data_IF_409447113503
#
_entry.id   IF_409447113503
#
_cell.length_a   1.000
_cell.length_b   1.000
_cell.length_c   1.000
_cell.angle_alpha   90.00
_cell.angle_beta   90.00
_cell.angle_gamma   90.00
#
_symmetry.space_group_name_H-M   'P 1'
#
loop_
_entity.id
_entity.type
_entity.pdbx_description
1 polymer ?
#
# COMPACT_ATOMS: atom_id res chain seq x y z
N UNK A 1 26.77 4.17 83.72
CA UNK A 1 27.52 4.82 83.39
C UNK A 1 28.21 5.22 82.29
N UNK A 2 27.77 5.72 81.06
CA UNK A 2 28.73 6.53 79.97
C UNK A 2 28.70 4.83 79.16
N UNK A 3 28.58 4.79 77.48
CA UNK A 3 28.61 5.55 76.84
C UNK A 3 28.22 4.92 75.20
N UNK A 4 27.28 5.55 74.83
CA UNK A 4 26.43 5.09 73.05
C UNK A 4 26.30 6.57 72.46
N UNK A 5 26.84 7.46 72.19
CA UNK A 5 27.02 8.59 71.51
C UNK A 5 27.77 8.84 70.31
N UNK A 6 28.04 7.97 69.75
CA UNK A 6 29.03 7.53 68.57
C UNK A 6 28.71 7.20 66.95
N UNK A 7 27.55 6.36 67.19
CA UNK A 7 27.22 5.71 65.63
C UNK A 7 26.14 6.28 65.16
N UNK A 8 25.06 7.00 66.24
CA UNK A 8 23.89 7.69 65.31
C UNK A 8 24.48 9.16 64.40
N UNK A 9 25.72 9.60 64.36
CA UNK A 9 26.05 11.04 63.45
C UNK A 9 26.56 10.29 62.43
N UNK A 10 26.77 9.25 62.26
CA UNK A 10 27.92 9.01 61.30
C UNK A 10 26.74 8.11 59.88
N UNK A 11 24.98 8.03 60.29
CA UNK A 11 24.48 7.78 59.03
C UNK A 11 23.48 8.49 58.53
N UNK A 12 23.76 9.75 59.48
CA UNK A 12 22.62 10.83 58.81
C UNK A 12 23.22 11.58 58.26
N UNK A 13 24.76 11.76 57.63
CA UNK A 13 25.31 12.43 56.49
C UNK A 13 25.53 11.76 55.60
N UNK A 14 25.28 10.11 55.50
CA UNK A 14 25.94 9.14 54.06
C UNK A 14 24.58 8.76 53.00
N UNK A 15 23.05 9.48 53.92
CA UNK A 15 21.85 9.35 53.54
C UNK A 15 21.81 10.59 52.20
N UNK A 16 22.30 11.61 51.59
CA UNK A 16 22.18 12.40 51.19
C UNK A 16 23.25 12.16 49.84
N UNK A 17 23.68 11.55 50.05
CA UNK A 17 24.83 11.59 49.28
C UNK A 17 24.66 10.48 48.20
N UNK A 18 24.52 9.00 48.74
CA UNK A 18 23.62 8.16 47.74
C UNK A 18 22.17 8.60 47.43
N UNK A 19 21.59 9.13 47.58
CA UNK A 19 20.17 9.88 47.25
C UNK A 19 20.06 10.50 45.79
N UNK A 20 21.18 11.63 45.76
CA UNK A 20 21.98 11.94 45.15
C UNK A 20 22.66 11.47 43.40
N UNK A 21 23.56 10.35 44.38
CA UNK A 21 23.96 9.62 42.89
C UNK A 21 23.05 8.22 42.42
N UNK A 22 22.10 8.25 42.91
CA UNK A 22 20.82 6.87 42.42
C UNK A 22 20.02 8.16 41.20
N UNK A 23 20.33 9.52 41.35
CA UNK A 23 19.40 10.56 40.53
C UNK A 23 19.70 10.70 39.07
N UNK A 24 21.22 10.72 39.15
CA UNK A 24 21.86 11.02 37.95
C UNK A 24 22.69 9.74 37.11
N UNK A 25 21.57 8.39 37.09
CA UNK A 25 22.38 7.66 36.60
C UNK A 25 20.61 6.82 35.41
N UNK A 26 19.75 7.81 35.65
CA UNK A 26 18.60 7.91 34.56
C UNK A 26 18.31 8.83 33.60
N UNK A 27 18.81 9.45 33.35
CA UNK A 27 19.47 10.40 31.92
C UNK A 27 20.45 9.88 30.79
N UNK A 28 20.53 8.60 30.60
CA UNK A 28 20.96 8.29 28.96
C UNK A 28 19.53 8.49 28.30
N UNK A 29 19.54 9.58 27.44
CA UNK A 29 18.29 9.27 26.34
C UNK A 29 17.98 7.92 25.98
N UNK A 30 16.90 8.07 26.28
CA UNK A 30 16.28 6.33 25.24
C UNK A 30 17.06 6.88 23.70
N UNK A 31 17.54 5.49 23.07
CA UNK A 31 18.14 6.21 21.47
C UNK A 31 16.48 5.75 21.38
N UNK A 32 16.16 7.39 20.34
CA UNK A 32 15.20 7.12 19.99
C UNK A 32 15.26 6.26 18.50
N UNK A 33 14.24 5.26 19.08
CA UNK A 33 13.83 4.02 18.19
C UNK A 33 13.02 4.73 17.53
N UNK A 34 13.70 5.25 16.19
CA UNK A 34 12.69 5.42 15.44
C UNK A 34 11.88 4.29 14.59
N UNK A 35 10.85 4.38 15.06
CA UNK A 35 9.95 3.22 15.32
C UNK A 35 9.22 3.61 13.84
N UNK A 36 10.11 3.81 12.63
CA UNK A 36 9.14 3.72 10.89
C UNK A 36 10.09 2.78 10.55
N UNK A 37 9.61 1.46 11.16
CA UNK A 37 10.04 0.56 10.27
C UNK A 37 9.64 0.76 8.63
N UNK A 38 10.23 1.74 8.21
CA UNK A 38 9.17 1.50 6.66
C UNK A 38 9.21 0.54 5.83
N UNK A 39 8.30 0.67 5.06
CA UNK A 39 8.39 -0.60 4.26
C UNK A 39 9.16 -0.61 3.32
N UNK A 40 9.96 0.65 2.92
CA UNK A 40 11.57 0.53 2.29
C UNK A 40 12.30 -0.49 2.89
N UNK A 41 12.15 -0.15 4.10
CA UNK A 41 13.19 -0.55 4.97
C UNK A 41 13.16 -2.56 5.02
N UNK A 42 11.54 -3.34 4.83
CA UNK A 42 11.30 -3.92 4.93
C UNK A 42 11.83 -5.15 4.10
N UNK A 43 11.41 -4.12 2.47
CA UNK A 43 11.39 -4.18 1.15
C UNK A 43 12.95 -4.73 0.62
N UNK A 44 13.89 -3.84 1.48
CA UNK A 44 14.94 -3.23 1.16
C UNK A 44 16.15 -4.32 1.93
N UNK A 45 15.66 -4.51 3.08
CA UNK A 45 16.42 -5.83 3.97
C UNK A 45 16.95 -6.84 3.26
N UNK A 46 17.65 -7.31 2.60
CA UNK A 46 18.60 -8.40 1.71
C UNK A 46 18.97 -9.17 3.13
N UNK A 47 17.79 -9.78 3.68
CA UNK A 47 18.82 -10.56 4.57
C UNK A 47 18.84 -12.17 3.58
N UNK A 48 19.90 -12.73 3.87
CA UNK A 48 20.90 -13.71 2.86
C UNK A 48 19.70 -15.23 3.33
N UNK A 49 18.23 -15.00 2.73
CA UNK A 49 17.72 -15.84 2.32
C UNK A 49 16.86 -16.20 0.91
N UNK A 50 17.15 -17.38 0.86
CA UNK A 50 17.36 -17.78 -0.93
C UNK A 50 15.67 -17.50 -1.50
N UNK A 51 15.40 -16.36 -1.90
CA UNK A 51 13.96 -16.25 -2.30
C UNK A 51 14.41 -15.65 -4.07
N UNK A 52 13.28 -15.83 -4.59
CA UNK A 52 13.73 -15.92 -6.35
C UNK A 52 13.25 -14.58 -6.70
N UNK A 53 14.55 -13.92 -7.15
CA UNK A 53 14.49 -13.06 -7.84
C UNK A 53 13.69 -12.84 -9.60
N UNK A 54 12.87 -11.38 -9.76
CA UNK A 54 12.73 -11.60 -11.17
C UNK A 54 13.77 -10.85 -11.62
N UNK A 55 14.31 -11.32 -13.11
CA UNK A 55 15.64 -11.01 -13.49
C UNK A 55 15.08 -10.52 -15.17
N UNK A 56 13.99 -11.49 -15.47
CA UNK A 56 13.48 -11.34 -17.10
C UNK A 56 11.93 -11.34 -17.00
N UNK A 57 11.42 -10.84 -18.20
CA UNK A 57 9.92 -10.90 -18.68
C UNK A 57 9.49 -12.59 -18.21
N UNK A 58 8.48 -12.75 -17.28
CA UNK A 58 7.96 -13.92 -17.03
C UNK A 58 6.57 -14.43 -18.04
N UNK A 59 6.76 -15.45 -18.35
CA UNK A 59 5.41 -15.44 -19.46
C UNK A 59 4.23 -15.84 -18.09
N UNK A 60 3.26 -15.20 -17.92
CA UNK A 60 2.37 -14.94 -16.46
C UNK A 60 1.13 -16.14 -18.11
N UNK A 61 0.70 -16.81 -17.14
CA UNK A 61 -0.34 -18.10 -17.32
C UNK A 61 -1.45 -17.74 -16.43
N UNK A 62 -2.90 -17.36 -16.97
CA UNK A 62 -4.08 -17.45 -16.42
C UNK A 62 -4.98 -18.63 -16.39
N UNK A 63 -5.21 -19.45 -15.59
CA UNK A 63 -5.61 -18.39 -13.88
C UNK A 63 -4.22 -18.86 -13.21
N UNK A 64 -3.45 -19.62 -13.64
CA UNK A 64 -2.42 -19.84 -12.22
C UNK A 64 -1.71 -18.99 -11.64
N UNK A 65 -1.21 -17.69 -12.47
CA UNK A 65 -0.46 -16.99 -11.64
C UNK A 65 -1.80 -15.36 -10.99
N UNK A 66 -2.79 -16.19 -10.94
CA UNK A 66 -3.80 -15.72 -9.81
C UNK A 66 -3.61 -15.97 -8.40
N UNK A 67 -2.82 -17.24 -8.22
CA UNK A 67 -2.86 -17.69 -7.16
C UNK A 67 -1.04 -17.09 -6.49
N UNK A 68 -1.01 -17.10 -5.50
CA UNK A 68 0.21 -16.99 -4.71
C UNK A 68 1.84 -17.35 -5.40
N UNK A 69 3.07 -16.80 -5.65
CA UNK A 69 3.99 -17.01 -5.98
C UNK A 69 5.14 -17.21 -4.83
N UNK A 70 5.13 -18.36 -3.86
CA UNK A 70 5.68 -18.26 -2.06
C UNK A 70 7.56 -18.47 -2.82
N UNK A 71 7.79 -18.40 -4.01
CA UNK A 71 9.18 -18.75 -4.22
C UNK A 71 9.51 -16.71 -4.23
N UNK A 72 9.17 -16.07 -4.17
CA UNK A 72 9.22 -14.39 -4.12
C UNK A 72 8.75 -13.68 -2.63
N UNK A 73 9.66 -13.55 -2.32
CA UNK A 73 9.45 -12.87 -0.82
C UNK A 73 8.72 -11.91 -0.41
N UNK A 74 8.31 -11.02 -1.04
CA UNK A 74 7.26 -10.13 -1.34
C UNK A 74 5.94 -10.34 -2.21
N UNK A 75 4.49 -10.19 -1.89
CA UNK A 75 3.23 -9.99 -2.71
C UNK A 75 1.97 -9.45 -2.25
N UNK A 76 1.72 -8.63 -2.91
CA UNK A 76 0.18 -7.94 -2.42
C UNK A 76 -0.72 -8.24 -3.63
N UNK A 77 -1.89 -8.26 -3.36
CA UNK A 77 -3.34 -7.96 -3.76
C UNK A 77 -3.72 -6.45 -3.55
N UNK A 78 -4.32 -5.37 -4.02
CA UNK A 78 -4.15 -4.20 -3.62
C UNK A 78 -5.45 -4.04 -4.74
N UNK A 79 -6.57 -3.02 -3.75
CA UNK A 79 -7.94 -3.20 -4.60
C UNK A 79 -8.39 -1.48 -3.96
N UNK A 80 -8.54 -0.51 -4.86
CA UNK A 80 -9.05 0.80 -4.83
C UNK A 80 -10.54 0.71 -5.34
N UNK A 81 -11.59 1.34 -4.82
CA UNK A 81 -12.90 1.60 -5.19
C UNK A 81 -13.00 3.23 -5.16
N UNK A 82 -13.54 3.50 -6.07
CA UNK A 82 -14.82 4.91 -6.08
C UNK A 82 -15.76 4.56 -6.31
N UNK A 83 -16.57 5.17 -4.68
CA UNK A 83 -18.08 4.30 -4.63
C UNK A 83 -18.77 5.72 -4.46
N UNK A 84 -19.95 5.66 -4.70
CA UNK A 84 -21.21 6.40 -4.56
C UNK A 84 -22.50 5.60 -3.95
N UNK A 85 -23.41 6.48 -3.03
CA UNK A 85 -25.13 5.86 -2.89
C UNK A 85 -25.61 6.47 -4.15
N UNK A 86 -26.89 6.24 -4.20
CA UNK A 86 -27.76 6.92 -5.28
C UNK A 86 -28.14 8.42 -4.68
N UNK A 87 -28.11 8.50 -3.83
CA UNK A 87 -28.40 9.93 -3.51
C UNK A 87 -26.74 11.18 -3.42
N UNK A 88 -26.00 10.30 -4.39
CA UNK A 88 -24.61 11.05 -4.62
C UNK A 88 -23.66 11.38 -3.02
N UNK A 89 -23.69 10.43 -2.14
CA UNK A 89 -22.56 10.63 -1.20
C UNK A 89 -21.66 9.47 -1.37
N UNK A 90 -20.85 10.19 -1.55
CA UNK A 90 -18.99 9.32 -2.23
C UNK A 90 -18.12 9.25 -1.23
N UNK A 91 -17.76 7.90 -1.50
CA UNK A 91 -16.65 7.38 -0.93
C UNK A 91 -15.50 6.74 -1.37
N UNK A 92 -14.23 6.59 -0.81
CA UNK A 92 -12.96 6.30 -1.17
C UNK A 92 -12.95 4.89 -0.46
N UNK A 93 -12.44 3.78 -0.99
CA UNK A 93 -12.01 2.05 -0.23
C UNK A 93 -10.85 1.83 -0.97
N UNK A 94 -9.98 1.21 0.06
CA UNK A 94 -8.96 0.39 -0.18
C UNK A 94 -8.41 -0.45 0.70
N UNK A 95 -8.06 -1.47 -0.22
CA UNK A 95 -7.64 -2.68 0.88
C UNK A 95 -6.35 -3.43 -0.02
N UNK A 96 -5.27 -3.31 0.75
CA UNK A 96 -4.21 -4.08 0.52
C UNK A 96 -3.72 -5.33 0.89
N UNK A 97 -3.46 -6.43 0.36
CA UNK A 97 -3.12 -7.88 1.40
C UNK A 97 -1.80 -7.73 0.93
N UNK A 98 -1.06 -8.24 2.03
CA UNK A 98 0.27 -8.59 1.59
C UNK A 98 0.83 -10.03 2.28
N UNK A 99 1.27 -10.54 1.78
CA UNK A 99 2.36 -11.48 2.06
C UNK A 99 3.50 -11.55 1.84
N UNK A 100 4.22 -11.96 3.34
CA UNK A 100 5.73 -11.48 3.06
C UNK A 100 6.45 -12.73 3.83
N UNK A 101 7.12 -13.77 3.11
CA UNK A 101 8.28 -15.06 3.13
C UNK A 101 9.19 -14.57 4.03
N UNK A 102 8.71 -15.56 5.18
CA UNK A 102 9.84 -15.49 6.65
C UNK A 102 10.99 -16.32 6.11
N UNK A 103 11.10 -17.90 5.17
CA UNK A 103 11.79 -18.41 4.77
C UNK A 103 10.90 -19.26 3.55
N UNK A 104 11.50 -19.83 2.44
CA UNK A 104 11.84 -20.01 1.25
C UNK A 104 11.04 -21.51 1.53
N UNK A 105 10.01 -21.84 0.39
CA UNK A 105 9.34 -23.29 0.59
C UNK A 105 10.23 -24.30 0.67
N UNK A 106 11.55 -24.72 0.46
CA UNK A 106 11.96 -26.17 0.44
C UNK A 106 12.68 -25.64 1.85
N UNK A 107 12.61 -25.04 3.01
CA UNK A 107 13.00 -24.88 4.32
C UNK A 107 11.75 -25.76 5.29
N UNK A 108 11.96 -26.85 5.79
CA UNK A 108 11.13 -27.63 6.32
C UNK A 108 10.18 -27.14 7.53
N UNK A 109 9.43 -27.18 8.09
CA UNK A 109 8.70 -26.33 9.06
C UNK A 109 8.40 -27.26 10.09
N UNK A 110 8.64 -27.08 11.80
CA UNK A 110 8.67 -27.88 12.46
C UNK A 110 7.57 -27.89 13.23
N UNK A 111 6.45 -27.46 13.14
CA UNK A 111 4.87 -27.64 13.72
C UNK A 111 4.36 -26.76 12.28
N UNK A 112 2.87 -27.01 12.63
CA UNK A 112 2.15 -26.36 11.76
C UNK A 112 1.15 -25.22 12.33
N UNK A 113 2.32 -24.70 13.65
CA UNK A 113 1.85 -23.34 14.01
C UNK A 113 3.26 -22.40 13.30
N UNK A 114 4.35 -22.79 12.89
CA UNK A 114 5.52 -22.52 12.35
C UNK A 114 5.43 -21.82 10.65
N UNK A 115 4.43 -21.08 10.67
CA UNK A 115 3.99 -20.54 9.27
C UNK A 115 5.50 -20.22 8.79
N UNK A 116 5.58 -20.08 7.55
CA UNK A 116 6.58 -19.69 6.67
C UNK A 116 6.20 -18.20 6.67
N UNK A 117 5.35 -17.43 6.29
CA UNK A 117 4.20 -16.80 5.74
C UNK A 117 4.04 -15.87 6.68
N UNK A 118 4.03 -14.24 6.43
CA UNK A 118 3.18 -13.77 7.10
C UNK A 118 2.11 -12.92 6.39
N UNK A 119 1.41 -12.54 6.47
CA UNK A 119 0.18 -12.00 5.98
C UNK A 119 -0.20 -10.48 7.04
N UNK A 120 -0.60 -9.23 6.40
CA UNK A 120 -0.56 -8.22 6.62
C UNK A 120 -2.09 -7.77 5.11
N UNK A 121 -2.78 -6.98 6.52
CA UNK A 121 -4.15 -5.83 5.53
C UNK A 121 -3.84 -5.10 6.06
N UNK A 122 -3.88 -4.03 5.08
CA UNK A 122 -4.58 -2.87 5.66
C UNK A 122 -5.59 -2.44 4.72
N UNK A 123 -6.79 -2.00 5.31
CA UNK A 123 -7.87 -1.03 4.97
C UNK A 123 -8.25 -0.21 4.84
N UNK A 124 -9.06 0.86 4.30
CA UNK A 124 -9.31 2.34 4.73
C UNK A 124 -10.65 2.63 4.22
N UNK A 125 -11.63 3.20 4.35
CA UNK A 125 -12.52 3.66 4.04
C UNK A 125 -12.54 5.83 4.18
N UNK A 126 -13.11 6.15 3.09
CA UNK A 126 -12.76 7.70 2.72
C UNK A 126 -14.13 7.87 2.73
N UNK A 127 -14.93 8.48 3.45
CA UNK A 127 -16.67 8.77 3.79
C UNK A 127 -16.52 10.39 3.42
N UNK A 128 -15.93 10.69 2.28
CA UNK A 128 -15.85 12.17 1.67
C UNK A 128 -17.30 13.12 1.66
N UNK A 129 -17.87 13.30 1.36
CA UNK A 129 -19.01 14.18 2.09
C UNK A 129 -19.37 14.17 3.78
N UNK A 130 -19.07 13.07 4.09
CA UNK A 130 -19.34 12.86 5.66
C UNK A 130 -17.85 13.32 6.58
N UNK A 131 -16.64 14.01 5.89
CA UNK A 131 -15.60 14.33 6.38
C UNK A 131 -14.73 13.09 6.81
N UNK A 132 -14.94 12.16 6.81
CA UNK A 132 -13.96 11.58 7.78
C UNK A 132 -12.84 10.38 6.77
N UNK A 133 -12.18 9.84 7.56
CA UNK A 133 -10.75 9.24 7.02
C UNK A 133 -10.83 7.88 7.96
N UNK A 134 -10.70 6.50 8.01
CA UNK A 134 -11.14 5.39 8.94
C UNK A 134 -10.26 3.97 8.58
N UNK A 135 -9.35 3.94 8.64
CA UNK A 135 -8.45 3.18 8.85
C UNK A 135 -8.02 1.75 10.08
N UNK A 136 -7.57 0.67 9.25
CA UNK A 136 -7.03 -0.44 10.63
C UNK A 136 -5.93 -1.33 9.67
N UNK A 137 -5.48 -2.15 10.29
CA UNK A 137 -3.94 -2.99 10.11
C UNK A 137 -4.45 -4.37 10.64
N UNK A 138 -4.33 -5.71 10.18
CA UNK A 138 -4.42 -6.84 10.50
C UNK A 138 -3.46 -7.58 9.98
N UNK A 139 -3.09 -8.25 11.22
CA UNK A 139 -1.55 -9.24 10.90
C UNK A 139 -2.18 -10.33 11.34
N UNK A 140 -1.70 -11.26 10.48
CA UNK A 140 -1.91 -13.14 10.79
C UNK A 140 -0.67 -13.91 10.16
N UNK A 141 -0.30 -14.69 10.89
CA UNK A 141 -0.03 -15.79 10.14
C UNK A 141 -0.50 -16.83 9.25
N UNK A 142 0.29 -16.99 8.30
CA UNK A 142 -0.17 -18.04 7.05
C UNK A 142 -0.36 -18.90 7.88
N UNK A 143 -1.28 -19.58 8.86
CA UNK A 143 -1.14 -20.82 10.08
C UNK A 143 -2.42 -20.64 10.41
N UNK A 144 -3.06 -22.02 10.68
CA UNK A 144 -3.92 -22.07 11.35
C UNK A 144 -5.31 -21.29 10.69
N UNK A 145 -5.69 -21.65 9.68
CA UNK A 145 -6.59 -20.98 8.79
C UNK A 145 -6.84 -19.16 8.90
N UNK A 146 -5.55 -18.43 9.63
CA UNK A 146 -6.17 -17.47 9.95
C UNK A 146 -5.53 -16.48 8.86
N UNK A 147 -4.62 -16.88 8.27
CA UNK A 147 -4.46 -15.78 6.80
C UNK A 147 -3.77 -17.00 5.71
N UNK A 148 -3.89 -16.39 4.60
CA UNK A 148 -3.76 -17.09 3.25
C UNK A 148 -3.88 -17.15 1.50
N UNK A 149 -3.73 -17.86 0.78
CA UNK A 149 -3.99 -17.77 -0.52
C UNK A 149 -4.56 -19.02 -0.88
N UNK A 150 -5.96 -18.95 -1.28
CA UNK A 150 -6.53 -20.71 -1.87
C UNK A 150 -6.45 -20.49 -3.63
N UNK A 151 -6.16 -21.14 -4.40
CA UNK A 151 -6.36 -21.24 -5.85
C UNK A 151 -7.63 -21.66 -6.59
N UNK A 152 -8.37 -22.91 -5.72
CA UNK A 152 -9.60 -22.86 -6.60
C UNK A 152 -10.91 -23.40 -4.88
N UNK A 153 -11.54 -22.40 -5.07
CA UNK A 153 -12.07 -21.26 -6.12
C UNK A 153 -11.01 -20.22 -5.55
N UNK A 154 -10.73 -19.38 -5.73
CA UNK A 154 -8.92 -18.30 -5.81
C UNK A 154 -9.91 -17.47 -4.69
N UNK A 155 -8.98 -17.42 -3.79
CA UNK A 155 -9.52 -16.07 -2.42
C UNK A 155 -7.96 -16.02 -1.66
N UNK A 156 -7.79 -14.97 -1.37
CA UNK A 156 -6.58 -14.24 -0.27
C UNK A 156 -7.22 -13.80 0.83
N UNK A 157 -6.79 -14.21 2.02
CA UNK A 157 -7.34 -13.37 3.33
C UNK A 157 -6.20 -13.57 4.29
N UNK A 158 -6.42 -12.36 4.98
CA UNK A 158 -5.69 -12.12 6.71
C UNK A 158 -6.89 -12.14 7.72
N UNK A 159 -7.20 -12.66 8.52
CA UNK A 159 -8.17 -12.20 9.31
C UNK A 159 -9.73 -12.29 8.74
N UNK A 160 -10.13 -11.15 8.74
CA UNK A 160 -11.57 -10.53 8.88
C UNK A 160 -11.57 -10.08 7.29
N UNK A 161 -10.19 -9.69 6.38
CA UNK A 161 -10.09 -9.38 4.74
C UNK A 161 -9.71 -10.31 4.32
N UNK A 162 -10.50 -10.03 3.18
CA UNK A 162 -10.35 -11.17 1.73
C UNK A 162 -11.24 -10.74 0.60
N UNK A 163 -10.24 -11.24 -0.48
CA UNK A 163 -10.61 -10.99 -1.47
C UNK A 163 -10.69 -12.60 -2.56
N UNK A 164 -12.14 -12.81 -2.95
CA UNK A 164 -11.73 -14.03 -3.40
C UNK A 164 -12.81 -13.99 -5.01
N UNK A 165 -12.55 -15.22 -5.35
CA UNK A 165 -13.78 -15.46 -6.61
C UNK A 165 -15.65 -16.12 -6.00
N UNK A 166 -15.76 -15.27 -6.82
CA UNK A 166 -17.54 -15.77 -6.51
C UNK A 166 -17.32 -17.32 -6.83
N UNK A 167 -17.19 -17.74 -7.52
CA UNK A 167 -16.98 -19.13 -8.09
C UNK A 167 -15.26 -19.87 -8.38
N UNK A 168 -15.31 -20.97 -8.71
CA UNK A 168 -14.37 -22.07 -8.82
C UNK A 168 -14.20 -21.90 -10.44
N UNK A 169 -14.95 -21.47 -11.19
CA UNK A 169 -14.80 -21.50 -12.77
C UNK A 169 -14.53 -20.27 -13.41
N UNK A 170 -14.54 -19.28 -12.73
CA UNK A 170 -13.73 -18.23 -13.48
C UNK A 170 -12.55 -17.52 -12.19
N UNK A 171 -11.88 -16.00 -13.03
CA UNK A 171 -11.66 -15.47 -11.62
C UNK A 171 -12.69 -14.35 -11.44
N UNK A 172 -13.06 -13.91 -11.94
CA UNK A 172 -14.38 -12.61 -12.32
C UNK A 172 -15.23 -13.35 -11.84
N UNK A 173 -16.33 -12.76 -11.62
CA UNK A 173 -16.23 -11.76 -10.13
C UNK A 173 -15.65 -12.01 -9.12
N UNK A 174 -15.19 -11.06 -8.54
CA UNK A 174 -14.66 -10.75 -6.91
C UNK A 174 -15.70 -10.60 -5.73
N UNK A 175 -15.43 -10.98 -4.68
CA UNK A 175 -15.87 -10.32 -3.60
C UNK A 175 -15.14 -9.83 -2.78
N UNK A 176 -15.45 -8.82 -2.89
CA UNK A 176 -14.30 -8.17 -1.29
C UNK A 176 -15.12 -8.05 -0.11
N UNK A 177 -14.51 -8.51 1.01
CA UNK A 177 -14.86 -8.46 2.45
C UNK A 177 -13.72 -7.77 3.14
N UNK A 178 -13.94 -6.57 3.94
CA UNK A 178 -12.79 -6.31 5.00
C UNK A 178 -13.56 -5.29 5.40
N UNK A 179 -12.76 -4.67 6.47
CA UNK A 179 -13.17 -3.69 7.75
C UNK A 179 -11.81 -3.44 8.65
N UNK A 180 -12.44 -2.57 9.73
CA UNK A 180 -11.70 -2.17 10.88
C UNK A 180 -12.48 -1.89 12.17
N UNK A 181 -12.09 -0.85 12.78
CA UNK A 181 -12.18 -0.54 13.81
C UNK A 181 -13.59 0.83 13.46
N UNK A 182 -14.86 0.73 13.86
CA UNK A 182 -15.80 1.52 13.27
C UNK A 182 -16.36 1.25 11.58
N UNK A 183 -15.74 0.47 11.05
CA UNK A 183 -16.08 0.64 9.60
C UNK A 183 -15.72 -0.98 8.89
N UNK A 184 -16.80 -1.33 7.96
CA UNK A 184 -17.13 -2.60 7.04
C UNK A 184 -17.35 -1.90 6.13
N UNK A 185 -16.79 -2.71 5.14
CA UNK A 185 -17.40 -2.84 3.82
C UNK A 185 -17.47 -4.40 2.90
N UNK A 186 -18.19 -4.77 1.93
CA UNK A 186 -18.30 -5.88 1.24
C UNK A 186 -19.26 -5.08 -0.08
N UNK A 187 -18.03 -5.39 -1.29
CA UNK A 187 -18.67 -5.31 -2.55
C UNK A 187 -18.12 -6.65 -3.58
N UNK A 188 -18.88 -6.54 -4.50
CA UNK A 188 -19.38 -7.65 -5.75
C UNK A 188 -18.62 -6.78 -7.00
N UNK A 189 -17.63 -7.41 -7.40
CA UNK A 189 -16.35 -6.93 -8.26
C UNK A 189 -16.86 -7.27 -9.64
N UNK A 190 -17.13 -6.85 -11.07
CA UNK A 190 -17.10 -7.16 -12.25
C UNK A 190 -16.32 -6.62 -13.14
N UNK A 191 -16.20 -7.09 -14.09
CA UNK A 191 -15.24 -6.36 -15.52
C UNK A 191 -15.06 -7.73 -16.65
N UNK A 192 -14.32 -7.08 -17.69
CA UNK A 192 -13.75 -8.14 -18.37
C UNK A 192 -12.61 -8.71 -17.70
N UNK A 193 -12.33 -10.36 -18.40
CA UNK A 193 -11.80 -11.80 -17.54
C UNK A 193 -10.01 -11.19 -18.23
N UNK A 194 -9.88 -10.33 -19.10
CA UNK A 194 -8.51 -9.75 -19.45
C UNK A 194 -7.70 -8.87 -18.39
N UNK A 195 -6.48 -9.34 -17.80
CA UNK A 195 -5.62 -8.35 -17.35
C UNK A 195 -4.68 -7.50 -18.11
N UNK A 196 -4.33 -6.40 -17.46
CA UNK A 196 -2.99 -5.53 -18.06
C UNK A 196 -2.01 -6.13 -17.63
N UNK A 197 -0.99 -6.45 -18.34
CA UNK A 197 0.45 -6.72 -17.55
C UNK A 197 1.17 -5.43 -17.87
N UNK A 198 1.83 -4.91 -16.93
CA UNK A 198 2.48 -3.66 -16.83
C UNK A 198 4.06 -3.81 -16.87
N UNK A 199 4.62 -2.71 -17.66
CA UNK A 199 5.86 -2.82 -18.31
C UNK A 199 6.15 -3.87 -19.59
N UNK A 200 7.39 -4.75 -19.24
CA UNK A 200 7.43 -5.43 -20.53
C UNK A 200 6.50 -6.96 -20.69
N UNK A 201 5.52 -6.95 -20.73
CA UNK A 201 4.60 -8.23 -20.73
C UNK A 201 4.49 -8.68 -19.10
N UNK A 202 4.26 -7.92 -18.17
CA UNK A 202 3.99 -8.13 -16.85
C UNK A 202 5.19 -7.69 -16.27
N UNK A 203 7.10 -7.49 -16.59
CA UNK A 203 8.27 -7.54 -16.17
C UNK A 203 8.05 -5.95 -15.84
N UNK A 204 8.15 -5.76 -14.49
CA UNK A 204 8.10 -4.08 -14.03
C UNK A 204 9.52 -3.70 -13.48
N UNK A 205 10.13 -3.30 -14.26
CA UNK A 205 11.75 -2.54 -13.59
C UNK A 205 11.37 -1.78 -12.63
N UNK A 206 12.12 -1.47 -12.11
CA UNK A 206 12.15 -0.39 -10.40
C UNK A 206 13.47 0.06 -10.42
N UNK A 207 14.31 -0.60 -11.25
CA UNK A 207 15.56 0.31 -11.32
C UNK A 207 16.57 -0.55 -12.31
N UNK A 208 17.78 -0.15 -12.53
CA UNK A 208 19.13 -0.83 -13.25
C UNK A 208 19.37 -2.18 -12.73
N UNK A 209 19.21 -2.19 -11.35
CA UNK A 209 20.30 -3.29 -10.78
C UNK A 209 19.36 -4.43 -10.81
N UNK A 210 20.34 -5.59 -10.59
CA UNK A 210 19.78 -6.72 -11.33
C UNK A 210 18.51 -6.98 -10.04
N UNK A 211 17.53 -7.90 -10.15
CA UNK A 211 16.43 -8.34 -9.25
C UNK A 211 15.10 -7.27 -8.96
N UNK A 212 16.07 -6.08 -9.49
CA UNK A 212 15.13 -4.67 -8.94
C UNK A 212 14.11 -4.76 -10.12
N UNK A 213 13.03 -5.33 -10.00
CA UNK A 213 11.58 -5.54 -10.91
C UNK A 213 11.11 -6.89 -10.38
N UNK A 214 9.48 -6.70 -10.54
CA UNK A 214 8.43 -7.64 -9.63
C UNK A 214 7.29 -7.88 -11.43
N UNK A 215 6.80 -8.60 -11.04
CA UNK A 215 5.62 -9.31 -11.68
C UNK A 215 4.67 -8.30 -11.48
N UNK A 216 4.02 -8.01 -12.34
CA UNK A 216 2.56 -6.69 -12.67
C UNK A 216 1.78 -7.02 -12.89
N UNK A 217 0.29 -7.13 -13.27
CA UNK A 217 -0.66 -7.16 -13.56
C UNK A 217 -2.12 -6.09 -12.75
N UNK A 218 -2.77 -5.42 -13.51
CA UNK A 218 -3.92 -5.52 -13.06
C UNK A 218 -5.27 -5.60 -13.71
N UNK A 219 -6.65 -5.23 -13.07
CA UNK A 219 -7.97 -5.25 -13.77
C UNK A 219 -8.47 -3.42 -13.64
N UNK A 220 -8.30 -3.04 -14.42
CA UNK A 220 -8.21 -1.24 -14.04
C UNK A 220 -9.63 -0.72 -14.31
N UNK A 221 -10.40 -1.56 -14.48
CA UNK A 221 -11.89 -1.53 -15.27
C UNK A 221 -12.94 -2.47 -14.48
N UNK A 222 -13.07 -2.35 -13.01
CA UNK A 222 -14.18 -3.39 -12.63
C UNK A 222 -15.26 -2.72 -11.94
N UNK A 223 -16.34 -2.79 -12.38
CA UNK A 223 -17.41 -2.46 -11.45
C UNK A 223 -17.57 -2.94 -10.11
N UNK A 224 -18.12 -1.84 -9.71
CA UNK A 224 -17.96 -2.74 -8.11
C UNK A 224 -19.62 -2.35 -7.80
N UNK A 225 -20.21 -2.98 -6.80
CA UNK A 225 -21.26 -2.93 -5.96
C UNK A 225 -21.63 -3.86 -4.59
N UNK A 226 -22.19 -2.97 -3.82
CA UNK A 226 -22.49 -3.87 -1.99
C UNK A 226 -22.58 -2.97 -1.04
N UNK A 227 -21.90 -2.68 -0.48
CA UNK A 227 -22.31 -1.89 0.90
C UNK A 227 -21.04 -1.54 1.67
N UNK A 228 -21.32 0.16 2.11
CA UNK A 228 -20.44 0.31 3.10
C UNK A 228 -20.98 0.44 4.57
N UNK A 229 -20.61 0.19 5.67
CA UNK A 229 -21.10 0.40 6.92
C UNK A 229 -20.14 1.06 7.47
N UNK A 230 -20.79 2.29 8.11
CA UNK A 230 -19.85 3.50 9.04
C UNK A 230 -20.58 2.91 10.39
N UNK A 231 -20.22 2.86 11.54
CA UNK A 231 -20.67 3.10 12.74
C UNK A 231 -22.37 1.98 12.09
N UNK A 232 -23.52 2.87 12.90
CA UNK A 232 -24.49 2.21 12.83
C UNK A 232 -25.15 2.10 11.27
N UNK A 233 -24.82 3.44 10.45
CA UNK A 233 -24.84 3.42 9.46
C UNK A 233 -24.18 2.17 8.17
N UNK A 234 -25.54 2.25 7.24
CA UNK A 234 -25.18 1.55 6.20
C UNK A 234 -25.39 1.76 5.11
N UNK A 235 -24.68 1.82 3.55
CA UNK A 235 -25.20 2.76 2.67
C UNK A 235 -24.56 1.89 1.60
N UNK A 236 -25.62 1.44 0.30
CA UNK A 236 -25.20 0.75 -0.50
C UNK A 236 -24.75 1.78 -1.60
N UNK A 237 -23.88 0.96 -2.42
CA UNK A 237 -23.14 2.14 -3.14
C UNK A 237 -22.61 0.95 -4.66
N UNK A 238 -22.51 1.96 -5.11
CA UNK A 238 -21.61 1.47 -6.77
C UNK A 238 -20.81 2.51 -7.15
N UNK A 239 -19.91 1.63 -8.34
CA UNK A 239 -18.80 2.20 -8.81
C UNK A 239 -18.07 1.43 -9.51
N UNK A 240 -16.82 2.04 -9.35
CA UNK A 240 -15.66 1.45 -10.29
C UNK A 240 -14.62 1.48 -9.54
N UNK A 241 -13.86 0.26 -9.49
CA UNK A 241 -12.14 -0.10 -8.83
C UNK A 241 -11.55 -0.64 -9.92
N UNK A 242 -10.48 -0.76 -8.91
CA UNK A 242 -8.76 -0.85 -10.01
C UNK A 242 -8.14 -1.95 -8.87
N UNK A 243 -7.94 -3.17 -9.13
CA UNK A 243 -7.57 -4.41 -8.92
C UNK A 243 -5.96 -4.27 -9.28
N UNK A 244 -4.42 -4.35 -8.17
CA UNK A 244 -3.37 -5.06 -8.80
C UNK A 244 -3.22 -6.06 -7.77
N UNK A 245 -2.17 -6.62 -8.93
CA UNK A 245 -1.59 -8.18 -8.16
C UNK A 245 0.03 -7.97 -8.73
N UNK A 246 0.46 -7.83 -7.55
CA UNK A 246 2.13 -8.13 -7.62
C UNK A 246 3.40 -8.68 -6.93
N UNK A 247 4.40 -8.98 -7.18
CA UNK A 247 5.05 -10.16 -6.75
C UNK A 247 6.88 -10.18 -6.82
N UNK A 248 7.90 -9.88 -6.04
CA UNK A 248 9.23 -9.49 -6.22
C UNK A 248 9.56 -10.43 -5.15
N UNK A 249 10.93 -10.06 -4.94
CA UNK A 249 11.92 -10.16 -4.01
C UNK A 249 12.99 -9.20 -4.09
N UNK A 250 12.60 -8.17 -4.88
CA UNK A 250 13.29 -6.78 -3.74
C UNK A 250 12.82 -5.78 -4.74
N UNK A 251 11.88 -5.05 -4.84
CA UNK A 251 11.00 -3.65 -4.90
C UNK A 251 12.40 -2.71 -5.00
N UNK A 252 12.79 -2.38 -4.31
CA UNK A 252 13.88 -0.89 -4.22
C UNK A 252 14.99 -1.39 -3.75
N UNK A 253 16.28 -0.35 -4.23
CA UNK A 253 17.23 -0.44 -3.80
C UNK A 253 17.90 0.14 -2.91
N UNK A 254 19.02 0.33 -2.33
CA UNK A 254 19.43 0.61 -0.97
C UNK A 254 19.40 2.01 -0.99
N UNK A 255 19.37 2.72 -1.62
CA UNK A 255 19.20 3.84 -2.11
C UNK A 255 17.59 4.66 -2.10
N UNK A 256 17.14 3.81 -2.61
CA UNK A 256 15.73 4.46 -2.57
C UNK A 256 14.60 4.01 -1.30
N UNK A 257 13.77 4.81 -1.25
CA UNK A 257 13.14 5.11 -0.04
C UNK A 257 11.31 4.97 0.26
N UNK A 258 10.94 5.33 -1.42
CA UNK A 258 9.54 5.23 -1.86
C UNK A 258 8.73 5.37 -2.93
N UNK A 259 7.74 6.09 -3.20
CA UNK A 259 7.24 5.41 -4.74
C UNK A 259 5.91 6.11 -4.14
N UNK A 260 5.45 6.70 -4.81
CA UNK A 260 3.95 7.42 -5.38
C UNK A 260 3.77 7.03 -6.78
N UNK A 261 2.63 6.19 -6.49
CA UNK A 261 1.76 5.86 -7.07
C UNK A 261 0.49 5.86 -7.60
N UNK A 262 -0.23 5.84 -8.44
CA UNK A 262 -1.28 6.27 -9.26
C UNK A 262 -2.23 5.46 -10.45
N UNK A 263 -3.45 5.27 -10.24
CA UNK A 263 -4.41 4.60 -10.78
C UNK A 263 -5.32 5.92 -11.23
N UNK A 264 -5.55 6.13 -12.39
CA UNK A 264 -6.40 7.15 -13.10
C UNK A 264 -7.24 6.37 -13.93
N UNK A 265 -8.50 6.51 -13.91
CA UNK A 265 -9.33 6.33 -15.11
C UNK A 265 -10.28 7.83 -15.78
N UNK A 266 -9.91 7.78 -17.15
CA UNK A 266 -10.29 9.03 -17.59
C UNK A 266 -11.75 9.16 -18.48
N UNK A 267 -12.27 9.86 -18.43
CA UNK A 267 -13.71 10.24 -19.19
C UNK A 267 -13.74 9.56 -20.18
N UNK A 268 -12.92 9.79 -21.52
CA UNK A 268 -12.92 9.11 -22.63
C UNK A 268 -12.51 7.23 -22.62
N UNK A 269 -12.62 6.98 -21.92
CA UNK A 269 -12.88 5.62 -21.41
C UNK A 269 -11.10 4.82 -21.08
N UNK A 270 -10.20 5.87 -21.52
CA UNK A 270 -8.84 5.07 -21.00
C UNK A 270 -8.61 5.04 -19.63
N UNK A 271 -7.36 4.26 -19.37
CA UNK A 271 -6.59 4.25 -17.92
C UNK A 271 -5.37 4.62 -18.07
N UNK A 272 -5.18 4.89 -16.74
CA UNK A 272 -3.51 5.48 -16.49
C UNK A 272 -3.30 5.03 -15.07
N UNK A 273 -2.09 4.23 -15.28
CA UNK A 273 -0.99 3.88 -14.47
C UNK A 273 0.25 4.36 -14.11
N UNK A 274 0.42 5.04 -13.50
CA UNK A 274 1.99 5.57 -13.02
C UNK A 274 2.72 5.55 -11.69
N UNK A 275 3.89 5.47 -11.33
CA UNK A 275 4.50 5.22 -10.61
C UNK A 275 6.14 5.98 -10.61
N UNK A 276 6.67 6.56 -9.27
CA UNK A 276 7.88 7.41 -9.45
C UNK A 276 8.39 6.69 -8.21
N UNK A 277 9.83 6.17 -8.66
CA UNK A 277 10.71 6.10 -7.21
C UNK A 277 11.58 6.87 -6.95
N UNK A 278 11.17 7.05 -5.51
CA UNK A 278 12.41 8.18 -4.85
C UNK A 278 13.61 7.94 -4.19
N UNK A 279 14.95 8.21 -3.75
CA UNK A 279 15.95 8.26 -3.40
C UNK A 279 15.60 8.89 -1.95
N UNK A 280 16.43 8.86 -1.70
CA UNK A 280 16.65 9.61 0.00
C UNK A 280 16.88 11.07 -0.18
N UNK A 281 17.29 11.88 -0.70
CA UNK A 281 17.20 13.06 -1.82
C UNK A 281 15.56 13.63 -1.82
N UNK A 282 14.52 12.89 -1.69
CA UNK A 282 12.95 12.84 -2.85
C UNK A 282 13.64 13.47 -4.18
N UNK A 283 14.52 13.04 -4.87
CA UNK A 283 14.37 12.61 -6.53
C UNK A 283 14.40 11.60 -6.82
N UNK A 284 13.50 11.84 -7.74
CA UNK A 284 12.76 10.73 -8.81
C UNK A 284 13.73 10.08 -9.66
N UNK A 285 13.98 8.61 -9.10
CA UNK A 285 15.29 7.84 -9.72
C UNK A 285 14.59 7.16 -10.48
N UNK A 286 13.70 6.34 -10.63
CA UNK A 286 12.75 5.74 -12.23
C UNK A 286 11.36 6.22 -11.58
N UNK A 287 10.79 6.33 -13.11
CA UNK A 287 8.95 6.16 -13.65
C UNK A 287 8.80 6.27 -14.84
N UNK A 288 7.70 5.13 -14.48
CA UNK A 288 7.26 4.03 -15.63
C UNK A 288 5.97 4.52 -15.46
N UNK A 289 4.78 3.66 -17.08
CA UNK A 289 3.59 4.00 -16.51
C UNK A 289 2.57 3.06 -17.47
N UNK A 290 1.72 2.80 -17.82
CA UNK A 290 0.96 2.30 -18.66
C UNK A 290 -0.20 2.68 -19.06
N UNK A 291 -0.70 3.24 -20.06
CA UNK A 291 -1.84 4.26 -20.88
C UNK A 291 -2.62 3.10 -21.44
N UNK A 292 -4.11 3.00 -20.51
CA UNK A 292 -4.91 1.37 -21.28
C UNK A 292 -5.74 2.22 -22.02
N UNK A 293 -5.39 2.06 -23.33
CA UNK A 293 -6.75 2.47 -24.25
C UNK A 293 -8.48 1.70 -24.22
N UNK A 294 -9.51 2.56 -24.44
CA UNK A 294 -10.94 2.15 -24.10
C UNK A 294 -11.20 0.87 -24.89
N UNK A 295 -10.54 0.55 -25.72
CA UNK A 295 -10.53 -1.10 -26.33
C UNK A 295 -9.77 -2.12 -25.81
N UNK A 296 -9.00 -1.52 -24.84
CA UNK A 296 -8.20 -2.69 -24.05
C UNK A 296 -6.70 -2.57 -24.76
N UNK A 297 -6.12 -2.28 -25.59
CA UNK A 297 -4.55 -1.76 -25.94
C UNK A 297 -3.92 -0.95 -24.97
N UNK A 298 -2.61 -1.41 -24.52
CA UNK A 298 -1.60 -1.00 -23.23
C UNK A 298 -0.48 -0.51 -24.89
N UNK A 299 -0.32 0.70 -23.66
CA UNK A 299 1.33 1.26 -24.56
C UNK A 299 1.63 1.88 -23.25
N UNK A 300 3.01 1.38 -22.78
CA UNK A 300 4.24 1.61 -22.24
C UNK A 300 4.06 3.08 -22.06
N UNK A 301 4.87 3.98 -20.90
CA UNK A 301 5.32 4.49 -21.13
C UNK A 301 6.65 5.51 -20.10
N UNK A 302 7.41 5.71 -20.88
CA UNK A 302 8.99 5.68 -20.08
C UNK A 302 8.91 7.21 -19.32
N UNK A 303 10.16 7.42 -19.08
CA UNK A 303 9.86 8.92 -17.97
C UNK A 303 9.85 9.79 -18.78
N UNK A 304 10.68 9.86 -19.71
CA UNK A 304 10.53 10.76 -20.91
C UNK A 304 9.18 11.34 -21.96
N UNK A 305 8.19 10.00 -21.50
CA UNK A 305 6.77 10.60 -22.20
C UNK A 305 5.69 10.89 -20.96
N UNK A 306 6.74 11.76 -19.69
CA UNK A 306 5.46 11.78 -18.65
C UNK A 306 6.62 12.59 -17.97
N UNK A 307 5.78 13.74 -17.65
CA UNK A 307 6.05 14.85 -16.92
C UNK A 307 5.15 14.86 -15.55
N UNK A 308 5.43 14.52 -14.41
CA UNK A 308 4.49 14.38 -13.16
C UNK A 308 5.39 14.72 -12.01
N UNK A 309 4.86 16.14 -11.22
CA UNK A 309 4.98 17.29 -9.85
C UNK A 309 4.16 17.18 -9.15
N UNK A 310 4.86 17.63 -8.03
CA UNK A 310 3.68 17.55 -6.95
C UNK A 310 3.38 19.49 -7.37
N UNK A 311 2.10 19.29 -6.62
CA UNK A 311 2.04 21.11 -7.13
C UNK A 311 0.78 21.22 -5.78
N UNK A 312 1.15 20.63 -4.70
CA UNK A 312 0.86 21.05 -3.39
C UNK A 312 0.84 19.87 -2.00
N UNK A 313 0.73 20.62 -0.80
CA UNK A 313 1.21 19.35 -0.05
C UNK A 313 0.25 19.99 0.80
N UNK A 314 -0.18 18.62 1.92
CA UNK A 314 -1.12 18.47 3.09
C UNK A 314 0.09 17.80 4.09
N UNK A 315 0.49 18.94 5.39
CA UNK A 315 0.87 18.42 6.04
C UNK A 315 0.19 17.58 7.49
N UNK A 316 0.34 16.63 8.21
CA UNK A 316 -0.39 15.59 8.94
C UNK A 316 -0.05 16.40 10.21
N UNK A 317 -1.33 16.94 10.75
CA UNK A 317 -0.68 17.28 12.37
C UNK A 317 -0.48 15.81 13.20
N UNK A 318 -0.84 15.11 12.74
CA UNK A 318 -0.56 13.40 13.83
C UNK A 318 1.10 13.22 13.64
N UNK A 319 1.80 13.39 12.25
CA UNK A 319 3.05 12.86 12.14
C UNK A 319 3.82 13.52 11.80
N UNK A 320 3.26 15.07 11.51
CA UNK A 320 4.35 15.87 11.07
C UNK A 320 4.87 15.97 9.72
N UNK A 321 4.24 14.87 9.13
CA UNK A 321 4.96 14.49 7.72
C UNK A 321 3.70 15.46 6.77
N UNK A 322 5.13 15.74 6.03
CA UNK A 322 4.77 16.93 4.24
C UNK A 322 4.27 16.06 3.13
N UNK A 323 2.97 15.79 2.88
CA UNK A 323 2.36 14.65 2.00
C UNK A 323 2.22 15.69 0.29
N UNK A 324 2.81 15.47 -0.60
CA UNK A 324 2.41 15.75 -1.79
C UNK A 324 1.14 15.41 -2.00
N UNK A 325 -0.17 16.45 -1.93
CA UNK A 325 -1.28 15.37 -2.28
C UNK A 325 -1.84 15.94 -3.27
N UNK A 326 -1.19 17.00 -3.90
CA UNK A 326 -1.96 17.72 -5.89
C UNK A 326 -0.71 17.18 -6.38
N UNK A 327 -1.02 17.17 -7.55
CA UNK A 327 -0.32 17.00 -8.81
C UNK A 327 -0.47 17.28 -9.80
N UNK A 328 0.98 17.97 -10.86
CA UNK A 328 0.20 18.21 -11.96
C UNK A 328 0.87 17.14 -13.17
N UNK A 329 0.66 16.64 -14.00
CA UNK A 329 1.00 15.80 -14.98
C UNK A 329 0.80 16.12 -16.42
N UNK A 330 2.06 16.49 -16.82
CA UNK A 330 2.00 16.44 -18.63
C UNK A 330 2.52 15.57 -19.29
N UNK A 331 2.09 14.85 -20.42
CA UNK A 331 3.08 14.13 -21.39
C UNK A 331 2.43 14.81 -22.78
N UNK A 332 3.75 14.94 -23.33
CA UNK A 332 3.27 15.66 -24.55
C UNK A 332 3.05 14.46 -26.32
N UNK A 333 3.59 13.42 -25.57
CA UNK A 333 3.43 12.40 -26.39
C UNK A 333 1.95 11.84 -26.41
N UNK A 334 1.47 11.99 -24.94
CA UNK A 334 -0.09 11.75 -25.47
C UNK A 334 -1.16 13.07 -25.93
N UNK A 335 -0.59 13.90 -25.67
CA UNK A 335 -1.18 15.65 -26.00
C UNK A 335 -1.98 15.88 -24.54
N UNK A 336 -1.44 15.41 -23.67
CA UNK A 336 -2.26 15.50 -22.14
C UNK A 336 -1.55 15.89 -21.00
N UNK A 337 -2.67 16.72 -19.94
CA UNK A 337 -2.18 17.68 -19.07
C UNK A 337 -3.50 17.41 -18.43
N UNK A 338 -2.94 17.11 -17.23
CA UNK A 338 -4.01 17.05 -15.45
C UNK A 338 -3.30 17.65 -14.38
N UNK A 339 -4.52 18.69 -13.87
CA UNK A 339 -4.20 18.51 -12.23
C UNK A 339 -5.14 17.48 -11.52
N UNK A 340 -4.21 17.15 -10.85
CA UNK A 340 -4.88 15.80 -9.70
C UNK A 340 -5.08 16.25 -8.02
N UNK A 341 -6.25 16.16 -7.82
CA UNK A 341 -6.72 16.51 -6.67
C UNK A 341 -6.97 15.36 -5.36
N UNK A 342 -6.76 15.38 -4.11
CA UNK A 342 -6.79 14.73 -3.23
C UNK A 342 -8.88 15.31 -2.84
N UNK A 343 -9.52 14.02 -2.95
CA UNK A 343 -11.18 14.78 -2.50
C UNK A 343 -11.24 14.60 -0.67
N UNK A 344 -10.07 14.24 0.11
CA UNK A 344 -9.78 14.41 0.96
C UNK A 344 -8.16 14.69 1.15
N UNK A 345 -7.88 15.81 1.97
CA UNK A 345 -6.43 15.96 2.16
C UNK A 345 -5.67 15.13 3.06
N UNK A 346 -6.63 14.73 4.28
CA UNK A 346 -5.94 14.17 5.54
C UNK A 346 -6.65 12.80 4.81
N UNK A 347 -5.93 11.73 4.53
CA UNK A 347 -5.60 10.34 4.23
C UNK A 347 -4.91 9.35 4.22
N UNK A 348 -3.75 9.84 5.26
CA UNK A 348 -3.10 9.20 6.29
C UNK A 348 -2.93 8.02 6.49
N UNK A 349 -2.62 7.01 6.48
CA UNK A 349 -2.40 5.70 7.20
C UNK A 349 -1.82 5.66 7.79
N UNK A 350 -1.47 5.89 9.88
CA UNK A 350 -0.43 5.96 10.32
C UNK A 350 -0.44 4.50 11.38
N UNK A 351 -0.31 3.46 10.35
CA UNK A 351 0.16 2.22 10.68
C UNK A 351 1.73 1.69 10.46
N UNK A 352 2.01 0.40 11.02
CA UNK A 352 3.32 -0.20 10.96
C UNK A 352 4.33 0.05 9.50
N UNK A 353 3.76 0.79 8.61
CA UNK A 353 3.83 1.03 7.31
C UNK A 353 3.32 2.29 7.03
N UNK A 354 4.09 3.54 6.91
CA UNK A 354 3.10 5.14 6.70
C UNK A 354 3.17 5.07 5.23
N UNK A 355 1.58 5.20 5.20
CA UNK A 355 1.03 5.81 3.91
C UNK A 355 0.16 7.40 3.87
N UNK A 356 0.21 7.94 3.07
CA UNK A 356 -0.92 8.33 2.21
C UNK A 356 -1.47 7.87 1.10
N UNK A 357 -2.85 7.07 1.19
CA UNK A 357 -3.52 6.37 0.50
C UNK A 357 -5.00 7.55 0.40
N UNK A 358 -5.29 7.90 -0.79
CA UNK A 358 -5.98 8.64 -1.50
C UNK A 358 -7.00 8.55 -2.51
N UNK A 359 -8.19 8.91 -2.36
CA UNK A 359 -9.14 8.86 -3.54
C UNK A 359 -8.80 10.46 -4.09
N UNK A 360 -8.73 10.58 -5.55
CA UNK A 360 -8.33 11.15 -6.13
C UNK A 360 -9.33 11.73 -7.56
N UNK A 361 -9.54 13.13 -7.52
CA UNK A 361 -10.08 13.16 -9.37
C UNK A 361 -8.79 14.29 -9.68
N UNK A 362 -8.79 13.99 -11.55
CA UNK A 362 -8.22 14.75 -12.42
C UNK A 362 -8.95 15.12 -13.30
N UNK A 363 -8.66 16.69 -13.93
CA UNK A 363 -9.44 17.48 -15.05
C UNK A 363 -8.39 18.26 -15.57
N UNK A 364 -8.22 17.81 -16.84
CA UNK A 364 -7.62 19.03 -17.80
C UNK A 364 -8.08 19.05 -19.19
N UNK A 365 -6.65 19.05 -19.84
CA UNK A 365 -6.89 18.30 -21.39
C UNK A 365 -5.99 17.46 -22.04
N UNK A 366 -6.78 16.84 -23.05
CA UNK A 366 -6.12 15.64 -23.61
C UNK A 366 -6.61 16.33 -25.59
N UNK A 367 -5.23 16.61 -25.93
CA UNK A 367 -5.36 17.15 -27.54
C UNK A 367 -6.03 18.25 -27.62
N UNK A 368 -6.19 19.12 -26.76
CA UNK A 368 -6.77 19.98 -26.56
C UNK A 368 -8.48 20.24 -26.32
N UNK A 369 -8.75 19.36 -26.09
CA UNK A 369 -10.31 18.88 -25.33
C UNK A 369 -10.29 18.93 -24.18
N UNK A 370 -11.28 19.29 -23.21
CA UNK A 370 -11.05 18.46 -21.89
C UNK A 370 -11.79 17.40 -21.39
N UNK A 371 -10.90 17.27 -20.61
CA UNK A 371 -11.09 15.86 -19.69
C UNK A 371 -10.91 15.40 -18.31
N UNK A 372 -11.62 14.50 -18.11
CA UNK A 372 -11.82 14.48 -16.61
C UNK A 372 -11.42 12.96 -15.96
N UNK A 373 -11.13 12.99 -15.19
CA UNK A 373 -10.83 11.49 -14.19
C UNK A 373 -10.77 11.41 -13.07
N UNK A 374 -11.27 10.16 -12.50
CA UNK A 374 -11.09 9.39 -11.31
C UNK A 374 -10.03 8.84 -10.84
N UNK A 375 -9.68 8.43 -9.41
CA UNK A 375 -8.41 7.35 -9.45
C UNK A 375 -8.23 7.55 -7.69
N UNK A 376 -7.17 6.73 -7.78
CA UNK A 376 -6.40 6.74 -6.35
C UNK A 376 -4.98 7.01 -6.52
N UNK A 377 -4.35 7.76 -5.59
CA UNK A 377 -3.15 7.71 -5.70
C UNK A 377 -2.47 7.06 -3.61
N UNK A 378 -1.30 6.52 -4.21
CA UNK A 378 -0.56 6.11 -3.12
C UNK A 378 0.65 6.89 -3.02
N UNK A 379 1.29 6.98 -1.67
CA UNK A 379 2.33 7.85 -1.64
C UNK A 379 3.50 7.21 0.01
N UNK A 380 4.26 6.81 -0.64
CA UNK A 380 5.47 6.46 0.82
C UNK A 380 6.38 6.67 0.44
N UNK A 381 7.02 6.66 1.50
CA UNK A 381 8.66 6.76 2.19
C UNK A 381 8.89 8.18 2.58
N UNK A 382 7.64 8.95 2.71
CA UNK A 382 7.66 10.35 3.43
C UNK A 382 8.02 10.49 4.71
N UNK A 383 8.53 11.22 5.09
CA UNK A 383 9.20 11.29 6.33
C UNK A 383 9.15 13.04 6.98
N UNK A 384 8.63 13.20 8.66
CA UNK A 384 8.67 14.45 8.80
C UNK A 384 9.58 15.29 8.69
N UNK A 385 9.61 16.32 8.26
CA UNK A 385 11.12 17.64 8.05
C UNK A 385 10.56 18.96 9.10
#
# INVERSE_FOLDING_TARGET
MRKSSGLRQLWERALPAILVLMLTACSTPAPETDSSTSLSRTLSSANNLSFESIESPLQLVFPRDHAAHPRQRIEWWYLTARLQTAEGRRFGTQVALFRYGLQPEDVAVRSDWSGKQIYLAHAAVTDIDGDRFLYDEHWARGAAGLAGVQQNPWRVWANDCSIASASDQAFLPLELACGGAGFRYRLSLSGADSPVLHGDAGYSRKSDAPGSASAYYSYPRLTAVGQIQIAENTFAVSGQAWYDHEWTSGVLAADQVGWDWFSLRLSDGSALMLFNIRDRQDQVVARHGSLIAADGGVQALLAEDIDIEPSGYWRSDKTGVSWPVRWRLHSPSLGLTLEITPLREDQELDTTTRYWEGAIDAQGLRAGQPISGEGYLELTGYSPR
#
